data_IF_375385084171
#
_entry.id   IF_375385084171
#
_cell.length_a   1.000
_cell.length_b   1.000
_cell.length_c   1.000
_cell.angle_alpha   90.00
_cell.angle_beta   90.00
_cell.angle_gamma   90.00
#
_symmetry.space_group_name_H-M   'P 1'
#
loop_
_entity.id
_entity.type
_entity.pdbx_description
1 polymer ?
#
# COMPACT_ATOMS: atom_id res chain seq x y z
N UNK A 1 -13.79 -17.54 -31.52
CA UNK A 1 -13.01 -17.05 -31.27
C UNK A 1 -12.19 -18.11 -30.18
N UNK A 2 -11.00 -18.66 -30.30
CA UNK A 2 -10.35 -19.82 -29.33
C UNK A 2 -10.28 -19.59 -27.82
N UNK A 3 -9.81 -20.47 -26.94
CA UNK A 3 -9.92 -20.58 -25.95
C UNK A 3 -8.28 -19.55 -25.70
N UNK A 4 -7.53 -19.98 -26.41
CA UNK A 4 -5.85 -19.68 -26.23
C UNK A 4 -6.23 -17.88 -26.83
N UNK A 5 -7.03 -17.33 -27.73
CA UNK A 5 -7.13 -15.75 -27.91
C UNK A 5 -7.72 -14.92 -26.72
N UNK A 6 -8.63 -15.54 -26.32
CA UNK A 6 -9.58 -15.02 -24.82
C UNK A 6 -7.84 -15.21 -23.47
N UNK A 7 -7.47 -16.37 -23.19
CA UNK A 7 -6.51 -16.30 -22.11
C UNK A 7 -5.19 -15.36 -22.68
N UNK A 8 -4.49 -14.86 -23.96
CA UNK A 8 -4.03 -14.13 -24.44
C UNK A 8 -4.72 -12.93 -24.13
N UNK A 9 -5.97 -12.54 -24.61
CA UNK A 9 -6.38 -11.21 -24.14
C UNK A 9 -6.54 -10.90 -22.89
N UNK A 10 -6.69 -11.93 -22.03
CA UNK A 10 -6.89 -11.56 -20.79
C UNK A 10 -5.32 -11.47 -20.08
N UNK A 11 -4.58 -11.75 -20.42
CA UNK A 11 -2.81 -11.60 -19.86
C UNK A 11 -2.32 -10.58 -20.04
N UNK A 12 -2.96 -10.21 -21.43
CA UNK A 12 -2.56 -8.83 -22.00
C UNK A 12 -2.95 -7.32 -21.17
N UNK A 13 -4.67 -7.91 -20.78
CA UNK A 13 -5.28 -6.88 -19.81
C UNK A 13 -4.95 -7.21 -18.44
N UNK A 14 -4.57 -7.96 -18.22
CA UNK A 14 -3.96 -7.88 -16.86
C UNK A 14 -2.50 -7.51 -16.79
N UNK A 15 -1.40 -7.67 -17.76
CA UNK A 15 -0.19 -6.78 -17.75
C UNK A 15 -0.60 -5.38 -18.13
N UNK A 16 -1.46 -5.11 -18.60
CA UNK A 16 -1.95 -3.38 -18.92
C UNK A 16 -2.09 -2.84 -17.27
N UNK A 17 -3.07 -3.76 -16.70
CA UNK A 17 -3.54 -2.99 -15.77
C UNK A 17 -2.66 -3.16 -14.58
N UNK A 18 -1.56 -4.20 -14.46
CA UNK A 18 -0.78 -4.22 -13.92
C UNK A 18 0.50 -2.76 -14.05
N UNK A 19 0.88 -2.74 -15.06
CA UNK A 19 1.76 -1.84 -16.00
C UNK A 19 1.12 -0.04 -15.35
N UNK A 20 0.05 -0.10 -15.51
CA UNK A 20 -0.96 1.67 -15.39
C UNK A 20 -1.00 1.67 -13.92
N UNK A 21 -1.07 0.93 -13.10
CA UNK A 21 -0.84 0.81 -11.26
C UNK A 21 0.24 1.36 -11.02
N UNK A 22 1.73 0.13 -11.56
CA UNK A 22 3.00 0.58 -11.54
C UNK A 22 3.38 2.04 -11.35
N UNK A 23 2.75 2.76 -12.69
CA UNK A 23 3.29 3.57 -13.35
C UNK A 23 2.55 4.84 -12.55
N UNK A 24 1.65 4.41 -12.29
CA UNK A 24 0.88 5.60 -11.66
C UNK A 24 1.34 6.25 -9.85
N UNK A 25 2.04 4.57 -9.50
CA UNK A 25 2.21 5.16 -7.99
C UNK A 25 3.87 5.65 -8.17
N UNK A 26 4.61 6.08 -9.76
CA UNK A 26 5.68 6.68 -9.74
C UNK A 26 5.64 7.97 -9.95
N UNK A 27 4.69 8.47 -10.54
CA UNK A 27 3.70 9.38 -11.40
C UNK A 27 3.23 10.43 -9.83
N UNK A 28 2.64 9.71 -8.91
CA UNK A 28 1.70 10.43 -8.04
C UNK A 28 2.51 11.91 -7.61
N UNK A 29 1.35 12.89 -7.38
CA UNK A 29 1.80 13.36 -6.73
C UNK A 29 2.46 13.58 -5.20
N UNK A 30 3.26 14.34 -4.67
CA UNK A 30 3.75 14.81 -3.70
C UNK A 30 2.60 14.75 -2.20
N UNK A 31 1.90 14.98 -2.65
CA UNK A 31 0.47 15.31 -1.74
C UNK A 31 -0.07 14.14 -1.47
N UNK A 32 0.50 13.73 0.20
CA UNK A 32 0.16 13.00 0.86
C UNK A 32 -1.52 12.93 1.44
N UNK A 33 -2.56 12.38 1.26
CA UNK A 33 -3.76 12.09 1.56
C UNK A 33 -3.86 11.95 3.28
N UNK A 34 -4.29 12.62 3.97
CA UNK A 34 -3.65 12.30 5.26
C UNK A 34 -4.19 11.16 6.54
N UNK A 35 -4.74 10.29 5.78
CA UNK A 35 -5.17 9.12 6.06
C UNK A 35 -3.73 7.68 6.06
N UNK A 36 -2.94 8.23 4.99
CA UNK A 36 -2.07 7.54 4.42
C UNK A 36 -0.70 6.93 5.24
N UNK A 37 -0.58 8.24 5.82
CA UNK A 37 0.50 7.95 6.92
C UNK A 37 0.37 7.00 7.80
N UNK A 38 -1.30 7.04 8.09
CA UNK A 38 -1.61 6.12 9.03
C UNK A 38 -0.81 4.45 8.54
N UNK A 39 -1.00 4.39 7.02
CA UNK A 39 -0.62 3.00 6.61
C UNK A 39 0.61 2.55 6.70
N UNK A 40 1.73 3.86 7.26
CA UNK A 40 2.70 3.94 7.46
C UNK A 40 3.46 3.24 8.95
N UNK A 41 3.19 4.24 9.79
CA UNK A 41 2.93 4.33 11.04
C UNK A 41 2.15 3.01 11.66
N UNK A 42 1.32 2.49 11.84
CA UNK A 42 0.51 1.36 12.54
C UNK A 42 1.18 0.24 12.23
N UNK A 43 1.64 -0.51 11.05
CA UNK A 43 2.74 -1.24 10.75
C UNK A 43 3.50 -1.42 11.40
N UNK A 44 4.66 -0.46 11.35
CA UNK A 44 5.75 -0.04 12.22
C UNK A 44 5.58 -0.33 13.74
N UNK A 45 5.04 0.37 14.15
CA UNK A 45 4.23 0.01 15.40
C UNK A 45 4.35 -1.24 15.91
N UNK A 46 4.37 -2.14 15.07
CA UNK A 46 4.51 -4.04 15.46
C UNK A 46 5.82 -3.78 15.68
N UNK A 47 6.83 -3.57 15.43
CA UNK A 47 8.42 -3.48 15.54
C UNK A 47 8.94 -2.98 16.92
N UNK A 48 7.96 -2.89 17.79
CA UNK A 48 8.47 -2.64 19.02
C UNK A 48 7.78 -3.65 20.38
N UNK A 49 7.26 -5.11 19.31
CA UNK A 49 7.26 -6.01 20.16
C UNK A 49 5.14 -6.65 19.88
N UNK A 50 4.64 -5.33 20.28
CA UNK A 50 2.93 -5.53 20.06
C UNK A 50 2.72 -6.12 18.59
N UNK A 51 2.25 -6.80 18.90
CA UNK A 51 1.40 -7.45 17.01
C UNK A 51 -0.29 -6.49 16.95
N UNK A 52 -0.89 -6.40 17.86
CA UNK A 52 -2.08 -5.89 17.76
C UNK A 52 -2.20 -4.18 17.75
N UNK A 53 -2.54 -3.86 16.41
CA UNK A 53 -2.88 -3.04 16.10
C UNK A 53 -3.38 -1.85 16.82
N UNK A 54 -4.66 -2.34 17.71
CA UNK A 54 -5.08 -1.29 18.88
C UNK A 54 -5.98 -0.80 18.09
N UNK A 55 -5.88 -0.44 17.16
CA UNK A 55 -6.97 0.47 15.87
C UNK A 55 -7.54 -0.37 14.95
N UNK A 56 -8.95 -0.95 15.17
CA UNK A 56 -10.07 -1.94 14.54
C UNK A 56 -10.69 -0.66 13.80
N UNK A 57 -10.80 0.78 13.61
CA UNK A 57 -11.49 1.16 12.36
C UNK A 57 -10.95 1.17 11.25
N UNK A 58 -9.84 0.48 11.24
CA UNK A 58 -9.44 -0.28 9.74
C UNK A 58 -9.25 -1.54 9.36
N UNK A 59 -9.45 -1.76 8.23
CA UNK A 59 -9.16 -3.26 8.02
C UNK A 59 -7.74 -4.14 8.61
N UNK A 60 -7.80 -4.68 9.85
CA UNK A 60 -6.39 -4.81 10.34
C UNK A 60 -5.53 -5.72 9.49
N UNK A 61 -6.13 -6.85 8.83
CA UNK A 61 -5.63 -7.58 7.85
C UNK A 61 -4.02 -6.71 6.87
N UNK A 62 -4.98 -5.51 6.57
CA UNK A 62 -4.14 -4.82 5.86
C UNK A 62 -2.43 -4.32 6.87
N UNK A 63 -2.77 -3.97 7.56
CA UNK A 63 -1.96 -3.45 8.34
C UNK A 63 -0.98 -4.89 8.56
N UNK A 64 -1.01 -5.68 8.89
CA UNK A 64 -0.66 -7.53 9.22
C UNK A 64 0.28 -7.20 7.64
N UNK A 65 -0.39 -7.23 6.91
CA UNK A 65 0.26 -7.27 5.41
C UNK A 65 1.86 -6.28 5.13
N UNK A 66 0.94 -5.06 5.39
CA UNK A 66 2.18 -4.31 5.40
C UNK A 66 3.65 -4.27 6.07
N UNK A 67 3.14 -4.87 7.31
CA UNK A 67 3.70 -4.89 8.75
C UNK A 67 5.09 -6.28 8.01
N UNK A 68 4.55 -7.01 6.94
CA UNK A 68 5.17 -8.07 6.56
C UNK A 68 5.94 -7.55 5.77
N UNK A 69 5.51 -7.06 4.54
CA UNK A 69 6.42 -6.09 3.89
C UNK A 69 7.58 -5.08 3.93
N UNK A 70 7.03 -3.94 5.11
CA UNK A 70 8.48 -3.60 6.12
C UNK A 70 9.35 -4.52 6.71
N UNK A 71 8.75 -5.47 7.39
CA UNK A 71 9.77 -6.25 7.78
C UNK A 71 10.85 -7.35 6.32
N UNK A 72 10.17 -7.54 5.48
CA UNK A 72 10.97 -8.42 4.73
C UNK A 72 11.78 -6.72 4.19
N UNK A 73 11.63 -5.16 3.82
CA UNK A 73 12.39 -4.59 3.56
C UNK A 73 13.31 -4.46 4.62
N UNK A 74 13.09 -3.94 5.99
CA UNK A 74 14.27 -4.14 6.98
C UNK A 74 15.45 -5.42 6.85
N UNK A 75 15.07 -6.39 6.37
CA UNK A 75 15.82 -7.88 6.55
C UNK A 75 16.52 -7.47 5.31
N UNK A 76 15.88 -6.92 3.72
CA UNK A 76 17.01 -6.82 2.98
C UNK A 76 18.14 -5.34 3.05
N UNK A 77 17.61 -4.59 3.87
CA UNK A 77 18.56 -3.45 3.96
C UNK A 77 19.75 -4.02 4.45
N UNK A 78 18.98 -4.81 5.50
CA UNK A 78 20.70 -5.87 6.86
C UNK A 78 21.21 -6.34 5.83
N UNK A 79 20.83 -7.45 5.58
CA UNK A 79 21.56 -8.00 4.36
C UNK A 79 22.33 -7.09 3.12
N UNK A 80 22.35 -6.02 3.16
CA UNK A 80 23.09 -5.37 1.87
C UNK A 80 23.90 -4.36 2.91
N UNK A 81 23.86 -4.55 4.03
CA UNK A 81 25.07 -3.93 5.06
C UNK A 81 24.49 -2.48 5.76
N UNK A 82 22.88 -2.32 5.93
CA UNK A 82 22.72 -0.91 6.37
C UNK A 82 22.90 -1.38 7.79
N UNK A 83 22.47 -2.34 8.50
CA UNK A 83 22.98 -2.52 10.09
C UNK A 83 21.78 -1.93 11.01
N UNK A 84 20.45 -1.79 10.12
CA UNK A 84 19.08 -1.15 11.31
C UNK A 84 18.79 -1.85 12.26
N UNK A 85 18.86 -1.62 14.04
CA UNK A 85 18.04 -1.83 14.54
C UNK A 85 16.25 -1.72 14.18
N UNK A 86 15.80 -2.41 14.63
CA UNK A 86 14.04 -2.44 14.68
C UNK A 86 13.79 -1.15 15.01
N UNK A 87 14.20 -0.35 16.05
CA UNK A 87 13.69 0.93 16.38
C UNK A 87 14.11 1.99 15.49
N UNK A 88 15.60 1.81 15.00
CA UNK A 88 16.41 2.91 14.25
C UNK A 88 15.62 2.57 13.14
N UNK A 89 15.17 1.62 12.20
CA UNK A 89 14.55 1.77 10.67
C UNK A 89 13.03 2.46 10.90
N UNK A 90 11.84 1.88 12.36
CA UNK A 90 10.88 2.18 12.27
C UNK A 90 11.20 4.02 12.91
N UNK A 91 11.86 4.50 13.11
CA UNK A 91 11.92 5.65 13.83
C UNK A 91 12.54 6.73 12.19
N UNK A 92 13.67 5.39 11.81
CA UNK A 92 13.64 6.94 10.37
C UNK A 92 12.72 6.85 9.33
N UNK A 93 11.85 5.61 9.46
CA UNK A 93 10.47 6.01 8.37
C UNK A 93 9.27 6.55 8.99
N UNK A 94 9.26 6.56 10.48
CA UNK A 94 8.15 7.42 10.76
C UNK A 94 8.49 9.04 10.40
N UNK A 95 9.70 9.46 11.10
CA UNK A 95 10.36 10.79 11.57
C UNK A 95 10.71 11.38 10.07
N UNK A 96 11.70 10.82 9.04
CA UNK A 96 12.48 11.04 8.72
C UNK A 96 11.94 11.21 6.72
N UNK A 97 11.49 9.80 6.42
CA UNK A 97 11.16 9.41 5.09
C UNK A 97 9.98 8.31 4.92
N UNK A 98 8.65 8.67 5.45
CA UNK A 98 7.83 8.20 5.14
C UNK A 98 6.84 7.79 4.13
N UNK A 99 7.81 8.33 2.79
CA UNK A 99 7.12 8.42 1.73
C UNK A 99 7.74 6.93 0.74
N UNK A 100 9.15 6.88 1.04
CA UNK A 100 9.60 5.35 0.67
C UNK A 100 9.08 4.24 1.11
N UNK A 101 8.03 4.43 2.44
CA UNK A 101 7.17 3.20 2.87
C UNK A 101 5.80 3.53 1.91
N UNK A 102 5.52 4.35 1.83
CA UNK A 102 3.78 4.69 1.77
C UNK A 102 4.03 4.29 0.02
N UNK A 103 4.88 4.15 -0.63
CA UNK A 103 5.08 3.75 -2.26
C UNK A 103 4.41 1.86 -2.43
N UNK A 104 5.28 1.48 -1.14
CA UNK A 104 4.66 0.07 -0.93
C UNK A 104 3.02 0.02 -0.35
N UNK A 105 2.81 1.22 0.55
CA UNK A 105 1.12 0.61 0.65
C UNK A 105 0.36 1.06 -0.07
N UNK A 106 0.59 2.00 -1.00
CA UNK A 106 -0.28 2.38 -2.19
C UNK A 106 -0.08 0.83 -3.45
N UNK A 107 0.64 0.48 -3.71
CA UNK A 107 0.60 -1.14 -4.11
C UNK A 107 -0.06 -1.77 -3.70
N UNK A 108 0.13 -2.03 -2.36
CA UNK A 108 -0.63 -2.80 -1.58
C UNK A 108 -2.14 -2.99 -0.96
N UNK A 109 -2.56 -1.53 -1.15
CA UNK A 109 -3.44 -1.52 -0.64
C UNK A 109 -4.93 -1.46 -1.81
N UNK A 110 -4.93 -0.91 -3.36
CA UNK A 110 -5.55 -0.65 -4.21
C UNK A 110 -6.33 -1.74 -4.39
N UNK A 111 -5.42 -2.71 -4.78
CA UNK A 111 -6.23 -4.22 -5.16
C UNK A 111 -7.13 -4.88 -4.09
N UNK A 112 -7.30 -4.37 -2.96
CA UNK A 112 -8.27 -5.01 -1.94
C UNK A 112 -9.14 -3.90 -1.80
N UNK A 113 -8.71 -2.56 -2.21
CA UNK A 113 -10.04 -1.81 -1.84
C UNK A 113 -11.00 -1.68 -3.09
N UNK A 114 -10.80 -1.69 -4.23
CA UNK A 114 -11.31 -1.94 -5.63
C UNK A 114 -12.25 -2.98 -6.09
N UNK A 115 -11.96 -4.23 -5.00
CA UNK A 115 -12.79 -5.67 -4.49
C UNK A 115 -14.25 -4.88 -4.23
N UNK A 116 -14.24 -4.04 -3.14
CA UNK A 116 -15.40 -3.88 -2.32
C UNK A 116 -15.95 -2.70 -3.21
N UNK A 117 -14.96 -1.76 -4.09
CA UNK A 117 -15.71 -0.78 -4.70
C UNK A 117 -16.82 -1.00 -5.97
N UNK A 118 -15.88 -1.74 -6.53
CA UNK A 118 -16.91 -2.58 -7.27
C UNK A 118 -17.92 -3.78 -7.30
N UNK A 119 -18.41 -4.00 -5.89
CA UNK A 119 -19.47 -4.74 -5.49
C UNK A 119 -20.41 -3.85 -5.14
N UNK A 120 -19.85 -2.26 -4.17
CA UNK A 120 -20.63 -1.43 -3.95
C UNK A 120 -21.17 -0.10 -4.68
N UNK A 121 -21.25 -0.49 -5.98
CA UNK A 121 -22.30 0.31 -7.11
C UNK A 121 -22.16 1.99 -6.91
N UNK A 122 -21.58 2.36 -6.23
CA UNK A 122 -21.56 4.19 -5.73
C UNK A 122 -21.34 4.72 -6.83
N UNK A 123 -21.92 4.84 -7.90
CA UNK A 123 -22.27 6.14 -8.89
C UNK A 123 -23.13 7.20 -8.44
N UNK A 124 -22.86 8.23 -7.94
CA UNK A 124 -23.62 8.96 -7.68
C UNK A 124 -23.06 10.68 -7.30
N UNK A 125 -22.93 11.32 -8.58
CA UNK A 125 -22.70 12.87 -8.31
C UNK A 125 -21.12 13.57 -8.32
N UNK A 126 -20.19 13.29 -8.98
CA UNK A 126 -20.16 15.17 -9.60
C UNK A 126 -21.01 15.91 -8.49
N UNK A 127 -19.67 16.56 -8.10
CA UNK A 127 -19.64 18.32 -7.97
C UNK A 127 -20.40 18.70 -7.37
N UNK A 128 -20.99 19.30 -6.20
CA UNK A 128 -21.44 20.64 -5.91
C UNK A 128 -20.50 20.47 -4.50
N UNK A 129 -19.82 22.07 -4.67
CA UNK A 129 -19.41 22.75 -3.34
C UNK A 129 -20.19 23.81 -3.16
N UNK A 130 -21.66 23.64 -2.16
CA UNK A 130 -21.79 24.87 -1.89
C UNK A 130 -21.19 26.25 -0.60
N UNK A 131 -20.84 27.16 -0.88
CA UNK A 131 -20.10 27.96 0.17
C UNK A 131 -20.19 27.89 1.47
#
# INVERSE_FOLDING_TARGET
>A
MSKRTWLIALAALMALAVGLRLWGTILAPVMRHPDEIFMVVFPLEFFSGDLNPHRFYYPTLHFYLLGLVYGVCFVLQNIFGAGWSRVEFAAYYIFWDPDALLVWARRLAWPLLRARWLLSGYWRGACTVPV
#
